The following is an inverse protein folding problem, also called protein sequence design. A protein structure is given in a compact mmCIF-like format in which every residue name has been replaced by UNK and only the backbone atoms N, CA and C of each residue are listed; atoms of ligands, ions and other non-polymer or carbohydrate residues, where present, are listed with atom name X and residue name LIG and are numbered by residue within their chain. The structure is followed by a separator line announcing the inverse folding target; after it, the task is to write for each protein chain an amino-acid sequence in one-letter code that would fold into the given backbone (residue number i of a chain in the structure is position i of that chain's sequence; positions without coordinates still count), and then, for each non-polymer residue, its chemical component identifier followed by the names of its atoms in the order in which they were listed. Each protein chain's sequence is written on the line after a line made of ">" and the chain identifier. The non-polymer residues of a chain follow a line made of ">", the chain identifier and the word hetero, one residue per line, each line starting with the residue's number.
data_IF_418857410009
#
_entry.id   IF_418857410009
#
_cell.length_a   1.000
_cell.length_b   1.000
_cell.length_c   1.000
_cell.angle_alpha   90.00
_cell.angle_beta   90.00
_cell.angle_gamma   90.00
#
_symmetry.space_group_name_H-M   'P 1'
#
loop_
_entity.id
_entity.type
_entity.pdbx_description
1 polymer ?
#
# COMPACT_ATOMS: atom_id res chain seq x y z
N UNK A 1 71.54 -49.75 -13.44
CA UNK A 1 71.02 -48.99 -13.03
C UNK A 1 70.18 -47.96 -13.39
N UNK A 2 68.45 -47.96 -13.90
CA UNK A 2 67.67 -47.00 -14.69
C UNK A 2 66.46 -46.23 -13.48
N UNK A 3 66.74 -45.16 -13.94
CA UNK A 3 66.08 -44.39 -12.97
C UNK A 3 64.85 -44.02 -13.71
N UNK A 4 63.37 -45.00 -13.33
CA UNK A 4 62.31 -44.50 -14.27
C UNK A 4 61.43 -43.31 -13.48
N UNK A 5 61.57 -42.20 -14.42
CA UNK A 5 60.93 -40.93 -14.26
C UNK A 5 58.97 -41.22 -14.30
N UNK A 6 58.49 -40.67 -13.41
CA UNK A 6 57.22 -41.01 -13.28
C UNK A 6 56.47 -39.46 -13.88
N UNK A 7 56.49 -39.30 -14.90
CA UNK A 7 55.98 -38.04 -15.36
C UNK A 7 53.87 -38.28 -14.33
N UNK A 8 53.73 -37.36 -13.76
CA UNK A 8 52.19 -37.15 -13.14
C UNK A 8 51.90 -35.77 -13.76
N UNK A 9 50.65 -36.33 -14.51
CA UNK A 9 50.12 -35.53 -15.20
C UNK A 9 48.64 -34.87 -14.56
N UNK A 10 48.78 -33.63 -14.30
CA UNK A 10 47.94 -33.14 -13.35
C UNK A 10 47.02 -32.72 -14.44
N UNK A 11 45.40 -33.15 -14.04
CA UNK A 11 44.49 -32.53 -14.86
C UNK A 11 43.86 -31.35 -14.58
N UNK A 12 44.07 -30.23 -15.01
CA UNK A 12 43.60 -29.08 -15.19
C UNK A 12 41.65 -29.05 -15.27
N UNK A 13 41.01 -29.44 -14.09
CA UNK A 13 39.32 -29.52 -14.26
C UNK A 13 38.96 -28.05 -14.21
N UNK A 14 38.74 -27.61 -15.31
CA UNK A 14 38.07 -26.11 -15.60
C UNK A 14 36.49 -26.49 -15.18
N UNK A 15 36.65 -26.13 -13.92
CA UNK A 15 34.89 -25.92 -13.36
C UNK A 15 33.83 -24.76 -14.41
N UNK A 16 33.82 -24.90 -15.40
CA UNK A 16 32.67 -24.53 -16.02
C UNK A 16 31.78 -23.96 -15.33
N UNK A 17 31.50 -22.84 -14.49
CA UNK A 17 30.37 -21.95 -13.29
C UNK A 17 29.62 -21.64 -15.01
N UNK A 18 28.66 -22.41 -15.19
CA UNK A 18 27.64 -22.34 -15.58
C UNK A 18 26.88 -20.84 -14.79
N UNK A 19 26.62 -19.97 -16.00
CA UNK A 19 25.70 -18.42 -15.55
C UNK A 19 24.56 -18.90 -14.66
N UNK A 20 24.43 -19.28 -13.37
CA UNK A 20 23.11 -19.13 -12.47
C UNK A 20 22.01 -18.00 -13.58
N UNK A 21 21.25 -18.74 -14.29
CA UNK A 21 19.59 -18.00 -14.71
C UNK A 21 18.94 -17.69 -13.79
N UNK A 22 19.08 -16.08 -13.83
CA UNK A 22 17.94 -15.48 -12.61
C UNK A 22 17.02 -16.38 -12.77
N UNK A 23 16.21 -16.59 -11.87
CA UNK A 23 15.17 -17.20 -11.63
C UNK A 23 13.67 -16.60 -11.33
N UNK A 24 13.20 -16.56 -12.79
CA UNK A 24 12.07 -15.76 -12.55
C UNK A 24 11.30 -16.97 -13.42
N UNK A 25 9.55 -16.95 -12.38
CA UNK A 25 8.51 -17.85 -12.72
C UNK A 25 8.52 -18.11 -13.90
N UNK A 26 7.79 -19.44 -13.98
CA UNK A 26 7.56 -20.46 -14.89
C UNK A 26 6.30 -19.44 -15.61
N UNK A 27 6.21 -19.71 -17.23
CA UNK A 27 5.09 -18.90 -17.97
C UNK A 27 5.49 -17.30 -18.18
N UNK A 28 6.82 -16.94 -17.66
CA UNK A 28 7.19 -15.58 -18.41
C UNK A 28 7.45 -15.63 -19.84
N UNK A 29 7.60 -14.50 -20.38
CA UNK A 29 7.97 -14.42 -22.03
C UNK A 29 9.62 -15.21 -22.09
N UNK A 30 9.70 -15.73 -23.25
CA UNK A 30 10.96 -16.87 -23.57
C UNK A 30 12.02 -15.55 -23.29
N UNK A 31 12.13 -14.49 -24.12
CA UNK A 31 13.16 -13.40 -23.62
C UNK A 31 13.01 -12.36 -22.51
N UNK A 32 12.42 -12.85 -21.29
CA UNK A 32 12.56 -12.09 -20.39
C UNK A 32 13.79 -12.51 -19.67
N UNK A 33 14.26 -12.62 -19.97
CA UNK A 33 16.25 -12.93 -19.47
C UNK A 33 16.21 -11.40 -20.03
N UNK A 34 16.27 -10.99 -21.14
CA UNK A 34 16.70 -9.53 -21.44
C UNK A 34 16.29 -8.30 -20.64
N UNK A 35 15.31 -8.31 -19.83
CA UNK A 35 14.80 -7.36 -19.02
C UNK A 35 15.86 -7.68 -18.00
N UNK A 36 15.93 -9.10 -17.12
CA UNK A 36 16.82 -9.29 -16.17
C UNK A 36 18.30 -8.89 -16.49
N UNK A 37 18.90 -8.97 -17.46
CA UNK A 37 20.47 -8.52 -18.11
C UNK A 37 20.20 -7.46 -17.80
N UNK A 38 19.08 -6.18 -18.66
CA UNK A 38 18.93 -5.06 -19.00
C UNK A 38 19.20 -4.16 -17.30
N UNK A 39 18.28 -5.13 -16.45
CA UNK A 39 18.14 -4.00 -15.31
C UNK A 39 19.30 -4.24 -14.40
N UNK A 40 20.37 -5.81 -14.55
CA UNK A 40 21.63 -5.83 -14.12
C UNK A 40 22.99 -4.52 -14.45
N UNK A 41 22.20 -4.37 -15.58
CA UNK A 41 23.09 -3.30 -16.12
C UNK A 41 22.85 -1.81 -16.02
N UNK A 42 21.62 -1.68 -15.74
CA UNK A 42 20.87 -0.18 -15.35
C UNK A 42 21.26 -0.27 -13.61
N UNK A 43 21.40 -1.60 -13.14
CA UNK A 43 22.38 -1.53 -11.38
C UNK A 43 21.46 -0.99 -10.55
N UNK A 44 20.20 -0.14 -10.69
CA UNK A 44 19.27 0.17 -9.93
C UNK A 44 18.06 0.38 -10.55
N UNK A 45 16.65 0.41 -9.11
CA UNK A 45 15.56 1.14 -9.40
C UNK A 45 15.09 1.95 -8.13
N UNK A 46 14.86 3.27 -8.76
CA UNK A 46 14.18 4.29 -7.73
C UNK A 46 12.97 4.45 -7.50
N UNK A 47 12.29 4.02 -6.32
CA UNK A 47 11.00 3.72 -5.98
C UNK A 47 10.69 4.81 -4.83
N UNK A 48 9.34 5.77 -5.21
CA UNK A 48 9.05 6.56 -4.29
C UNK A 48 7.80 5.88 -3.82
N UNK A 49 7.83 5.64 -2.79
CA UNK A 49 6.50 5.34 -2.53
C UNK A 49 5.56 5.95 -1.07
N UNK A 50 5.04 5.51 -0.73
CA UNK A 50 4.22 5.51 0.31
C UNK A 50 4.03 4.49 1.40
N UNK A 51 4.65 3.80 1.45
CA UNK A 51 5.12 2.45 2.25
C UNK A 51 6.12 2.44 3.17
N UNK A 52 6.36 2.43 4.34
CA UNK A 52 7.20 3.13 5.48
C UNK A 52 8.21 2.05 5.54
N UNK A 53 9.29 2.60 4.78
CA UNK A 53 10.97 1.64 4.99
C UNK A 53 10.90 0.27 5.56
N UNK A 54 10.36 0.50 6.87
CA UNK A 54 10.78 -0.65 7.80
C UNK A 54 9.77 -2.04 7.34
N UNK A 55 8.51 -1.38 7.14
CA UNK A 55 7.14 -2.54 6.10
C UNK A 55 7.66 -3.23 4.51
N UNK A 56 8.16 -1.98 3.88
CA UNK A 56 8.81 -2.53 2.47
C UNK A 56 9.64 -3.79 2.82
N UNK A 57 10.57 -3.37 3.77
CA UNK A 57 12.21 -4.03 3.93
C UNK A 57 12.50 -4.97 3.39
N UNK A 58 11.56 -6.15 4.03
CA UNK A 58 11.37 -7.70 3.88
C UNK A 58 11.25 -7.71 2.12
N UNK A 59 10.08 -7.16 1.42
CA UNK A 59 9.87 -7.25 0.17
C UNK A 59 11.24 -6.54 -0.68
N UNK A 60 12.04 -5.47 -0.30
CA UNK A 60 13.52 -4.93 -0.41
C UNK A 60 14.89 -6.24 -0.66
N UNK A 61 14.35 -6.84 0.12
CA UNK A 61 15.77 -7.62 0.69
C UNK A 61 15.43 -9.10 -0.62
N UNK A 62 14.18 -9.07 -0.45
CA UNK A 62 13.70 -10.36 -1.35
C UNK A 62 13.99 -10.08 -2.73
N UNK A 63 13.71 -8.96 -2.95
CA UNK A 63 14.27 -8.85 -4.74
C UNK A 63 15.51 -8.70 -4.92
N UNK A 64 16.44 -7.94 -4.12
CA UNK A 64 17.79 -7.39 -4.28
C UNK A 64 18.75 -9.25 -3.94
N UNK A 65 18.01 -9.81 -3.38
CA UNK A 65 18.21 -11.63 -3.06
C UNK A 65 17.88 -12.45 -4.40
N UNK A 66 16.94 -11.77 -4.92
CA UNK A 66 16.70 -12.42 -6.48
C UNK A 66 17.37 -11.90 -7.64
N UNK A 67 17.36 -10.85 -7.37
CA UNK A 67 18.09 -10.37 -8.77
C UNK A 67 19.37 -9.65 -7.92
N UNK A 68 20.37 -10.40 -8.00
CA UNK A 68 21.85 -9.61 -7.16
C UNK A 68 22.51 -8.80 -8.23
N UNK A 69 23.01 -7.79 -8.59
CA UNK A 69 23.34 -6.39 -9.10
C UNK A 69 22.42 -5.44 -9.52
N UNK A 70 21.14 -5.48 -8.59
CA UNK A 70 19.82 -4.55 -9.06
C UNK A 70 19.82 -4.25 -7.92
N UNK A 71 19.94 -2.40 -6.98
CA UNK A 71 19.67 -2.08 -6.18
C UNK A 71 18.60 -0.98 -5.65
N UNK A 72 17.95 -1.37 -5.01
CA UNK A 72 17.02 -0.51 -4.66
C UNK A 72 16.83 0.73 -4.04
N UNK A 73 16.78 1.44 -4.73
CA UNK A 73 16.33 3.45 -3.76
C UNK A 73 15.36 3.56 -3.57
N UNK A 74 15.17 3.44 -2.22
CA UNK A 74 13.56 3.42 -1.47
C UNK A 74 13.45 4.96 -0.94
N UNK A 75 12.54 5.16 -2.00
CA UNK A 75 12.42 6.79 -1.09
C UNK A 75 11.02 6.58 -0.43
N UNK A 76 11.04 6.40 0.89
CA UNK A 76 9.96 6.77 1.77
C UNK A 76 9.33 8.11 2.48
N UNK A 77 8.04 8.59 1.80
CA UNK A 77 7.09 9.91 1.81
C UNK A 77 5.64 9.71 2.20
N UNK A 78 5.14 11.06 2.78
CA UNK A 78 3.88 10.86 2.31
C UNK A 78 3.27 11.08 1.70
N UNK A 79 1.82 10.52 1.16
CA UNK A 79 1.07 10.76 -0.03
C UNK A 79 1.25 12.28 -0.69
N UNK A 80 1.11 12.90 0.38
CA UNK A 80 1.22 14.64 -0.57
C UNK A 80 2.23 15.20 -1.06
N UNK A 81 3.10 14.78 -0.29
CA UNK A 81 4.81 15.01 -0.36
C UNK A 81 5.14 13.77 -1.85
N UNK A 82 5.14 12.59 -1.73
CA UNK A 82 5.14 12.13 -3.14
C UNK A 82 4.30 13.03 -4.09
N UNK A 83 3.25 12.95 -4.11
CA UNK A 83 2.85 13.34 -5.44
C UNK A 83 3.38 14.97 -5.75
N UNK A 84 3.33 15.84 -4.62
CA UNK A 84 3.81 17.39 -5.25
C UNK A 84 5.76 17.14 -5.34
N UNK A 85 6.99 16.42 -4.78
CA UNK A 85 7.59 15.91 -4.93
C UNK A 85 7.74 15.59 -6.47
N UNK A 86 6.97 14.03 -7.13
CA UNK A 86 6.87 13.98 -8.45
C UNK A 86 6.79 14.88 -9.27
N UNK A 87 5.72 15.38 -9.46
CA UNK A 87 4.90 16.78 -10.36
C UNK A 87 5.98 18.03 -10.55
N UNK A 88 6.80 18.53 -8.99
CA UNK A 88 7.96 19.25 -9.00
C UNK A 88 8.72 19.04 -10.18
N UNK A 89 9.25 17.71 -9.87
CA UNK A 89 10.55 17.34 -10.84
C UNK A 89 10.39 17.00 -11.80
N UNK A 90 9.14 16.94 -12.28
CA UNK A 90 8.60 16.44 -14.04
C UNK A 90 8.30 18.12 -14.59
N UNK A 91 8.21 19.05 -13.82
CA UNK A 91 8.23 20.16 -14.01
C UNK A 91 9.61 21.01 -14.60
N UNK A 92 10.50 20.79 -13.43
CA UNK A 92 11.84 21.59 -13.42
C UNK A 92 12.56 20.38 -14.95
N UNK A 93 11.75 19.41 -15.68
CA UNK A 93 12.05 18.60 -16.44
C UNK A 93 13.63 17.58 -15.81
N UNK A 94 13.47 17.07 -14.59
CA UNK A 94 14.11 16.56 -14.23
C UNK A 94 13.75 15.01 -14.31
N UNK A 95 14.42 14.21 -13.57
CA UNK A 95 14.16 12.76 -13.46
C UNK A 95 13.49 12.81 -12.04
N UNK A 96 12.54 11.71 -12.27
CA UNK A 96 11.58 11.64 -11.07
C UNK A 96 11.99 10.23 -10.61
N UNK A 97 11.46 9.20 -9.44
CA UNK A 97 11.51 7.78 -9.33
C UNK A 97 11.15 6.89 -10.64
N UNK A 98 11.91 5.93 -11.25
CA UNK A 98 11.49 4.48 -11.92
C UNK A 98 10.45 4.39 -11.66
N UNK A 99 9.49 3.70 -10.62
CA UNK A 99 8.98 3.12 -9.74
C UNK A 99 7.80 4.44 -9.09
N UNK A 100 6.20 4.97 -9.05
CA UNK A 100 5.68 4.86 -8.04
C UNK A 100 5.06 3.78 -7.28
N UNK A 101 4.74 3.85 -5.84
CA UNK A 101 3.96 2.94 -5.11
C UNK A 101 3.38 3.12 -3.80
N UNK A 102 1.86 3.65 -4.07
CA UNK A 102 1.09 4.62 -3.23
C UNK A 102 -0.24 4.36 -2.78
N UNK A 103 -0.37 4.55 -1.31
CA UNK A 103 -1.56 4.15 -0.67
C UNK A 103 -2.72 5.00 -1.03
N UNK A 104 -2.18 6.22 -1.60
CA UNK A 104 -3.20 7.47 -2.11
C UNK A 104 -3.91 6.85 -3.38
N UNK A 105 -4.38 6.07 -3.70
CA UNK A 105 -4.66 5.49 -4.92
C UNK A 105 -5.16 6.32 -6.21
N UNK A 106 -6.12 7.77 -5.77
CA UNK A 106 -6.34 8.76 -6.65
C UNK A 106 -5.26 9.86 -6.70
N UNK A 107 -4.37 9.46 -6.18
CA UNK A 107 -3.37 10.91 -6.88
C UNK A 107 -2.02 9.98 -7.50
N UNK A 108 -1.78 8.34 -7.19
CA UNK A 108 -1.22 7.34 -7.90
C UNK A 108 -1.72 7.29 -9.37
N UNK A 109 -3.30 7.80 -9.29
CA UNK A 109 -3.66 7.05 -10.74
C UNK A 109 -3.50 8.24 -11.69
N UNK A 110 -3.56 9.38 -10.52
CA UNK A 110 -3.09 10.97 -11.56
C UNK A 110 -2.13 10.87 -12.24
N UNK A 111 -1.38 10.65 -11.71
CA UNK A 111 0.22 10.78 -11.62
C UNK A 111 0.20 9.25 -13.15
N UNK A 112 -0.26 8.38 -12.75
CA UNK A 112 0.01 7.32 -14.16
C UNK A 112 -0.86 7.95 -14.77
N UNK A 113 -2.14 8.53 -15.90
CA UNK A 113 -2.50 8.68 -16.35
C UNK A 113 -1.84 9.55 -17.29
N UNK A 114 -0.65 10.71 -16.68
CA UNK A 114 -0.01 11.52 -17.43
C UNK A 114 1.38 11.00 -17.46
N UNK A 115 1.85 10.35 -16.93
CA UNK A 115 3.49 9.54 -16.47
C UNK A 115 3.19 8.84 -16.68
N UNK A 116 2.59 7.36 -16.22
CA UNK A 116 3.12 6.50 -16.99
C UNK A 116 3.12 5.55 -17.85
N UNK A 117 4.51 4.09 -17.63
CA UNK A 117 4.34 3.40 -18.90
C UNK A 117 3.74 2.76 -19.17
N UNK A 118 3.29 2.56 -20.44
CA UNK A 118 2.55 0.69 -20.49
C UNK A 118 3.30 -0.31 -20.61
N UNK A 119 2.66 -0.97 -19.76
CA UNK A 119 3.18 -2.07 -19.67
C UNK A 119 2.76 -3.35 -19.47
N UNK A 120 2.28 -4.07 -20.04
CA UNK A 120 1.45 -5.49 -19.63
C UNK A 120 2.56 -6.17 -18.67
N UNK A 121 2.28 -6.53 -17.17
CA UNK A 121 3.09 -7.26 -16.21
C UNK A 121 2.59 -9.24 -16.69
N UNK A 122 3.81 -9.54 -16.86
CA UNK A 122 3.47 -11.11 -17.01
C UNK A 122 2.03 -11.87 -15.91
N UNK A 123 2.70 -10.91 -14.95
CA UNK A 123 1.63 -11.32 -13.96
C UNK A 123 0.29 -11.13 -13.38
N UNK A 124 0.11 -10.26 -14.53
CA UNK A 124 -1.29 -9.09 -14.79
C UNK A 124 -2.39 -9.88 -14.55
N UNK A 125 -2.24 -11.87 -14.96
CA UNK A 125 -3.30 -12.69 -15.13
C UNK A 125 -4.15 -13.07 -13.78
N UNK A 126 -3.31 -13.02 -13.12
CA UNK A 126 -3.48 -13.68 -11.48
C UNK A 126 -3.88 -12.25 -10.85
N UNK A 127 -4.39 -11.21 -11.40
CA UNK A 127 -4.63 -10.25 -10.12
C UNK A 127 -6.17 -10.05 -10.39
N UNK A 128 -6.56 -9.82 -9.51
CA UNK A 128 -8.26 -9.28 -10.04
C UNK A 128 -8.60 -8.11 -10.68
N UNK A 129 -9.32 -8.08 -12.15
CA UNK A 129 -9.56 -7.25 -12.87
C UNK A 129 -9.77 -5.24 -12.44
N UNK A 130 -10.35 -5.67 -11.08
CA UNK A 130 -10.51 -4.05 -10.38
C UNK A 130 -9.30 -3.37 -10.36
N UNK A 131 -8.19 -4.05 -10.10
CA UNK A 131 -6.70 -3.64 -9.58
C UNK A 131 -5.75 -3.75 -10.97
N UNK A 132 -6.34 -3.40 -11.86
CA UNK A 132 -5.64 -2.96 -13.16
C UNK A 132 -6.64 -1.67 -14.18
N UNK A 133 -5.27 -0.91 -14.30
CA UNK A 133 -5.82 -0.15 -15.22
C UNK A 133 -4.83 0.21 -16.42
N UNK A 134 -5.69 0.00 -17.51
CA UNK A 134 -4.95 0.14 -18.89
C UNK A 134 -3.48 -0.68 -19.11
N UNK A 135 -3.12 -1.35 -18.50
CA UNK A 135 -1.57 -1.95 -18.22
C UNK A 135 -0.44 -0.59 -18.13
N UNK A 136 -1.36 -0.05 -17.40
CA UNK A 136 -0.25 1.32 -16.83
C UNK A 136 -0.47 1.63 -15.27
N UNK A 137 -1.11 1.01 -15.08
CA UNK A 137 -1.47 1.09 -13.25
C UNK A 137 -1.98 -0.27 -12.60
N UNK A 138 -1.04 -1.03 -11.76
CA UNK A 138 -1.47 -2.38 -10.44
C UNK A 138 -1.73 -1.82 -9.42
N UNK A 139 -3.15 -2.47 -8.97
CA UNK A 139 -3.19 -2.53 -7.48
C UNK A 139 -1.90 -3.64 -6.76
N UNK A 140 -1.41 -3.62 -5.74
CA UNK A 140 -0.45 -4.37 -5.38
C UNK A 140 -0.80 -5.11 -4.06
N UNK A 141 -1.66 -4.34 -3.61
CA UNK A 141 -2.33 -5.08 -2.15
C UNK A 141 -3.46 -5.06 -1.57
N UNK A 142 -4.15 -5.85 -0.75
CA UNK A 142 -5.72 -6.12 -0.66
C UNK A 142 -5.47 -5.53 0.90
N UNK A 143 -6.03 -4.46 1.09
CA UNK A 143 -5.50 -4.20 2.88
C UNK A 143 -7.09 -3.11 3.15
N UNK A 144 -7.53 -3.99 4.44
CA UNK A 144 -8.90 -3.38 4.62
C UNK A 144 -8.82 -2.46 5.48
N UNK A 145 -9.71 -1.19 5.59
CA UNK A 145 -9.57 0.18 6.56
C UNK A 145 -10.23 -0.35 8.32
N UNK A 146 -9.79 0.24 8.41
CA UNK A 146 -10.58 -0.37 10.25
C UNK A 146 -10.71 0.71 10.93
N UNK A 147 -11.21 0.27 12.48
CA UNK A 147 -11.34 1.03 13.54
C UNK A 147 -10.14 0.94 14.37
N UNK A 148 -9.18 1.38 14.93
CA UNK A 148 -8.28 1.33 16.29
C UNK A 148 -9.35 1.58 17.41
N UNK A 149 -8.75 1.33 18.68
CA UNK A 149 -9.47 1.49 19.65
C UNK A 149 -8.32 0.92 21.01
N UNK A 150 -8.32 1.95 22.35
CA UNK A 150 -7.26 1.23 22.76
C UNK A 150 -8.39 0.76 23.93
N UNK A 151 -7.91 -0.90 24.08
CA UNK A 151 -8.58 -1.84 24.94
C UNK A 151 -8.51 -1.86 26.70
N UNK A 152 -7.82 -0.63 27.10
CA UNK A 152 -7.93 -0.27 28.70
C UNK A 152 -8.96 0.48 28.44
N UNK A 153 -8.86 1.44 27.31
CA UNK A 153 -9.98 2.84 27.98
C UNK A 153 -11.39 2.33 27.14
N UNK A 154 -11.56 0.83 26.68
CA UNK A 154 -12.79 1.22 25.96
C UNK A 154 -13.14 -0.13 25.82
N UNK A 155 -14.21 -0.96 26.68
CA UNK A 155 -14.73 -1.73 26.96
C UNK A 155 -15.26 -2.71 25.92
N UNK A 156 -14.63 -4.30 25.84
CA UNK A 156 -15.50 -4.95 24.88
C UNK A 156 -16.55 -4.93 24.37
N UNK A 157 -18.13 -4.43 25.11
CA UNK A 157 -19.10 -4.32 24.98
C UNK A 157 -19.18 -3.03 24.32
N UNK A 158 -18.21 -1.92 24.18
CA UNK A 158 -18.09 -0.74 23.32
C UNK A 158 -17.67 -0.68 22.23
N UNK A 159 -17.07 -1.34 21.93
CA UNK A 159 -16.54 -1.29 20.64
C UNK A 159 -17.17 -1.44 19.52
N UNK A 160 -17.47 -0.47 18.74
CA UNK A 160 -17.73 -0.24 17.87
C UNK A 160 -17.65 -0.80 16.34
N UNK A 161 -18.65 -2.11 15.84
CA UNK A 161 -18.46 -3.06 14.53
C UNK A 161 -18.80 -2.05 13.30
N UNK A 162 -19.44 -0.82 13.27
CA UNK A 162 -19.97 -0.37 12.59
C UNK A 162 -19.58 1.07 12.06
N UNK A 163 -19.34 1.89 11.59
CA UNK A 163 -19.80 3.50 10.97
C UNK A 163 -21.02 3.87 11.58
N UNK A 164 -22.21 3.38 11.28
CA UNK A 164 -23.28 3.61 12.54
C UNK A 164 -23.12 3.68 13.92
N UNK A 165 -22.95 2.52 14.34
CA UNK A 165 -22.16 2.31 15.88
C UNK A 165 -21.45 3.38 16.14
N UNK A 166 -20.09 3.58 15.44
CA UNK A 166 -19.42 4.41 16.00
C UNK A 166 -19.82 5.81 16.18
N UNK A 167 -20.90 6.22 15.19
CA UNK A 167 -21.64 7.50 15.05
C UNK A 167 -22.15 7.75 16.41
N UNK A 168 -23.02 6.69 17.13
CA UNK A 168 -24.09 6.62 18.15
C UNK A 168 -23.30 6.29 19.40
N UNK A 169 -22.23 5.79 19.29
CA UNK A 169 -21.45 5.67 20.47
C UNK A 169 -20.57 7.22 21.35
N UNK A 170 -20.06 7.94 20.04
CA UNK A 170 -19.78 9.16 20.22
C UNK A 170 -20.69 10.11 20.45
N UNK A 171 -21.81 9.99 19.85
CA UNK A 171 -22.79 10.84 20.07
C UNK A 171 -23.89 10.82 21.11
N UNK A 172 -23.61 9.33 22.02
CA UNK A 172 -24.11 9.34 23.24
C UNK A 172 -23.28 9.69 24.56
N UNK A 173 -21.87 9.59 24.09
CA UNK A 173 -20.94 9.76 25.63
C UNK A 173 -20.29 11.17 25.44
N UNK A 174 -20.64 11.88 24.36
CA UNK A 174 -19.82 13.11 24.30
C UNK A 174 -18.86 13.40 24.98
N UNK A 175 -18.66 13.70 26.26
CA UNK A 175 -18.35 14.47 27.83
C UNK A 175 -16.76 13.12 27.26
N UNK A 176 -17.27 11.68 27.32
CA UNK A 176 -15.92 10.85 27.40
C UNK A 176 -15.06 10.72 26.04
N UNK A 177 -16.07 11.07 24.87
CA UNK A 177 -15.11 11.15 23.87
C UNK A 177 -14.70 12.43 23.63
N UNK A 178 -14.65 13.44 24.36
CA UNK A 178 -14.14 15.24 23.76
C UNK A 178 -12.84 14.96 23.68
N UNK A 179 -12.67 15.67 22.16
CA UNK A 179 -11.29 15.44 21.81
C UNK A 179 -10.25 14.09 21.88
N UNK A 180 -11.34 12.96 21.89
CA UNK A 180 -11.19 11.48 21.75
C UNK A 180 -11.12 10.57 20.59
N UNK A 181 -11.54 11.26 19.92
CA UNK A 181 -11.41 10.59 18.10
C UNK A 181 -10.57 10.89 17.34
N UNK A 182 -9.83 10.36 16.49
CA UNK A 182 -9.04 10.59 15.28
C UNK A 182 -9.35 10.25 14.34
N UNK A 183 -8.38 10.65 13.01
CA UNK A 183 -8.91 10.48 11.72
C UNK A 183 -7.59 11.40 10.97
N UNK A 184 -7.63 11.01 9.75
CA UNK A 184 -6.93 12.00 8.97
C UNK A 184 -7.27 13.11 8.46
N UNK A 185 -6.34 14.39 8.34
CA UNK A 185 -6.31 15.67 8.06
C UNK A 185 -6.55 15.73 6.70
N UNK A 186 -7.38 15.46 6.26
CA UNK A 186 -8.69 15.20 4.91
C UNK A 186 -7.49 16.37 3.86
N UNK A 187 -6.86 17.05 3.74
CA UNK A 187 -6.15 18.62 3.46
C UNK A 187 -4.65 18.55 3.24
N UNK A 188 -4.30 17.85 4.37
CA UNK A 188 -2.58 17.36 4.79
C UNK A 188 -2.26 15.59 4.29
N UNK A 189 -3.56 14.97 4.02
CA UNK A 189 -3.00 13.44 3.88
C UNK A 189 -3.81 13.29 2.54
N UNK A 190 -3.24 13.41 1.23
CA UNK A 190 -3.53 12.88 0.30
C UNK A 190 -4.52 11.13 0.09
N UNK A 191 -3.94 10.60 1.13
CA UNK A 191 -4.62 8.98 1.80
C UNK A 191 -5.90 9.45 2.23
N UNK A 192 -6.28 10.14 3.59
CA UNK A 192 -6.91 10.75 4.18
C UNK A 192 -8.32 11.21 3.44
N UNK A 193 -8.00 12.01 2.14
CA UNK A 193 -8.74 12.67 1.42
C UNK A 193 -9.55 11.69 0.55
N UNK A 194 -8.67 10.71 0.21
CA UNK A 194 -9.00 9.49 -0.78
C UNK A 194 -9.96 8.76 -0.14
N UNK A 195 -9.62 8.59 1.23
CA UNK A 195 -10.64 7.24 2.14
C UNK A 195 -11.61 8.49 2.28
N UNK A 196 -11.72 9.42 2.70
CA UNK A 196 -12.87 9.58 3.05
C UNK A 196 -13.90 10.34 1.59
N UNK A 197 -13.25 10.26 0.60
CA UNK A 197 -14.44 10.11 -0.84
C UNK A 197 -14.80 8.75 -0.58
N UNK A 198 -13.68 7.79 -0.29
CA UNK A 198 -14.66 6.58 -0.57
C UNK A 198 -15.39 6.53 0.58
N UNK A 199 -15.75 6.59 1.65
CA UNK A 199 -16.68 6.45 2.79
C UNK A 199 -17.95 7.65 2.25
N UNK A 200 -17.84 8.41 1.60
CA UNK A 200 -18.92 9.40 1.41
C UNK A 200 -19.89 8.86 -0.23
N UNK A 201 -18.54 7.96 -0.88
CA UNK A 201 -19.40 7.21 -1.93
C UNK A 201 -20.23 6.03 -1.49
N UNK A 202 -19.36 4.93 -0.50
CA UNK A 202 -20.15 3.96 0.20
C UNK A 202 -21.50 4.11 1.39
N UNK A 203 -21.29 5.38 1.69
CA UNK A 203 -22.30 5.61 3.09
C UNK A 203 -23.37 7.20 2.44
N UNK A 204 -24.99 6.73 2.30
CA UNK A 204 -25.32 8.19 1.93
C UNK A 204 -25.52 9.30 2.84
N UNK A 205 -25.22 8.34 4.06
CA UNK A 205 -24.95 9.13 4.66
C UNK A 205 -23.91 9.69 5.96
N UNK A 206 -23.21 9.97 5.39
CA UNK A 206 -21.51 10.01 5.42
C UNK A 206 -21.63 11.47 5.97
N UNK A 207 -22.06 12.80 5.53
CA UNK A 207 -21.68 14.03 6.61
C UNK A 207 -22.47 13.80 8.01
N UNK A 208 -23.68 13.35 7.80
CA UNK A 208 -24.26 13.15 8.86
C UNK A 208 -23.36 12.50 10.03
N UNK A 209 -22.95 11.12 9.60
CA UNK A 209 -22.52 10.20 10.99
C UNK A 209 -20.68 11.14 11.12
N UNK A 210 -20.31 11.56 9.75
CA UNK A 210 -18.91 12.77 10.48
C UNK A 210 -19.40 13.64 11.32
N UNK A 211 -20.83 14.43 11.08
CA UNK A 211 -20.79 15.10 12.24
C UNK A 211 -21.14 14.68 13.48
N UNK A 212 -21.71 13.37 14.19
CA UNK A 212 -22.37 12.90 14.91
C UNK A 212 -20.87 12.52 15.59
N UNK A 213 -20.36 11.85 15.08
CA UNK A 213 -18.96 11.39 15.49
C UNK A 213 -17.81 12.93 15.71
N UNK A 214 -18.26 13.90 15.10
CA UNK A 214 -17.44 15.39 15.56
C UNK A 214 -18.13 15.90 16.61
N UNK A 215 -19.35 15.30 17.39
CA UNK A 215 -19.86 16.46 18.47
C UNK A 215 -19.16 16.55 19.80
N UNK A 216 -18.01 15.60 19.93
CA UNK A 216 -17.30 15.70 21.05
C UNK A 216 -15.64 15.93 20.49
N UNK A 217 -15.56 16.80 19.89
CA UNK A 217 -14.26 17.38 18.62
C UNK A 217 -13.54 16.04 18.39
N UNK A 218 -13.07 16.40 16.50
CA UNK A 218 -11.84 15.18 16.14
C UNK A 218 -10.42 16.15 16.47
N UNK A 219 -9.70 15.07 16.44
CA UNK A 219 -8.33 15.46 16.48
C UNK A 219 -7.67 14.76 15.18
N UNK A 220 -7.08 15.65 14.18
CA UNK A 220 -6.84 14.94 12.80
C UNK A 220 -5.32 14.68 12.47
N UNK A 221 -4.84 13.84 12.31
CA UNK A 221 -3.36 13.78 12.04
C UNK A 221 -2.90 13.53 10.62
N UNK A 222 -1.88 13.62 9.77
CA UNK A 222 -1.26 12.99 8.77
C UNK A 222 -0.92 11.90 8.22
N UNK A 223 -0.80 10.76 9.37
CA UNK A 223 -0.30 9.57 9.10
C UNK A 223 -0.81 8.88 10.17
N UNK A 224 -1.08 7.67 9.38
CA UNK A 224 -1.35 6.33 10.43
C UNK A 224 -0.75 6.12 11.69
N UNK A 225 0.25 6.07 11.41
CA UNK A 225 1.52 5.90 12.12
C UNK A 225 1.28 7.20 14.03
N UNK A 226 0.77 8.07 13.57
CA UNK A 226 0.62 8.88 14.79
C UNK A 226 -1.13 8.98 15.08
N UNK A 227 -1.94 8.47 14.41
CA UNK A 227 -3.12 7.80 14.93
C UNK A 227 -3.08 6.99 15.85
N UNK A 228 -2.13 5.59 15.59
CA UNK A 228 -1.87 4.81 16.05
C UNK A 228 -1.11 4.63 17.52
N UNK A 229 -0.07 5.55 17.38
CA UNK A 229 0.48 6.18 18.89
C UNK A 229 -0.31 6.80 19.80
N UNK A 230 -1.12 7.42 19.16
CA UNK A 230 -2.13 8.42 20.12
C UNK A 230 -2.77 7.59 20.83
N UNK A 231 -3.66 6.57 20.03
CA UNK A 231 -4.47 5.44 20.07
C UNK A 231 -4.28 4.81 21.41
N UNK A 232 -2.60 3.95 21.13
CA UNK A 232 -2.40 3.17 21.82
C UNK A 232 -1.88 4.24 23.78
N UNK A 233 -1.55 5.62 23.34
CA UNK A 233 -0.80 6.27 24.50
C UNK A 233 -2.32 6.57 25.49
N UNK A 234 -3.34 6.52 24.60
CA UNK A 234 -4.55 6.70 25.61
C UNK A 234 -4.95 8.13 25.56
N UNK A 235 -4.19 9.02 24.55
CA UNK A 235 -4.69 10.38 24.00
C UNK A 235 -6.03 10.64 23.76
N UNK A 236 -5.81 9.45 22.59
CA UNK A 236 -7.00 8.93 21.88
C UNK A 236 -7.61 8.37 22.48
N UNK A 237 -8.96 7.26 22.01
CA UNK A 237 -9.59 6.20 22.94
C UNK A 237 -9.72 5.77 21.62
N UNK A 238 -10.51 6.24 19.95
CA UNK A 238 -10.88 5.30 19.03
C UNK A 238 -10.39 6.02 17.90
N UNK A 239 -9.62 5.61 17.14
CA UNK A 239 -9.14 5.75 15.30
C UNK A 239 -10.26 5.50 14.04
N UNK A 240 -10.32 6.12 13.39
CA UNK A 240 -11.04 5.45 12.03
C UNK A 240 -10.41 5.85 10.93
N UNK A 241 -10.71 5.23 9.76
CA UNK A 241 -9.68 4.98 8.59
C UNK A 241 -8.69 4.36 8.81
N UNK A 242 -8.13 3.89 9.56
CA UNK A 242 -7.01 3.12 9.80
C UNK A 242 -6.55 2.23 8.88
N UNK A 243 -5.16 2.20 8.12
CA UNK A 243 -4.85 1.01 7.01
C UNK A 243 -4.78 -0.32 8.17
N UNK A 244 -5.17 -1.18 7.98
CA UNK A 244 -5.48 -2.66 8.52
C UNK A 244 -4.03 -3.17 8.38
N UNK A 245 -3.30 -3.28 7.65
CA UNK A 245 -2.03 -4.15 7.69
C UNK A 245 -0.94 -3.45 8.40
N UNK A 246 -0.97 -1.66 9.07
CA UNK A 246 -0.39 -1.26 9.99
C UNK A 246 -0.81 -1.64 11.33
N UNK A 247 -2.42 -1.36 11.62
CA UNK A 247 -2.90 -1.36 12.87
C UNK A 247 -2.63 -3.19 13.21
N UNK A 248 -2.45 -4.16 12.47
CA UNK A 248 -2.51 -5.41 12.64
C UNK A 248 -0.80 -5.75 12.88
N UNK A 249 0.40 -5.59 12.21
CA UNK A 249 1.70 -4.90 12.64
C UNK A 249 1.47 -4.73 13.82
N UNK A 250 1.40 -3.17 14.01
CA UNK A 250 1.45 -2.65 15.97
C UNK A 250 0.80 -3.59 16.71
N UNK A 251 -0.26 -4.01 16.28
CA UNK A 251 -1.06 -4.87 17.73
C UNK A 251 -0.16 -6.12 17.94
N UNK A 252 0.66 -6.45 16.97
CA UNK A 252 1.06 -8.19 17.52
C UNK A 252 2.19 -7.27 18.55
N UNK A 253 2.72 -6.17 18.82
CA UNK A 253 3.89 -5.68 19.91
C UNK A 253 3.64 -4.30 20.87
N UNK A 254 2.23 -4.60 20.33
CA UNK A 254 1.08 -3.39 21.41
C UNK A 254 -0.45 -3.85 22.06
N UNK A 255 0.06 -4.67 22.88
CA UNK A 255 -1.55 -5.21 23.51
C UNK A 255 -2.37 -3.98 23.88
N UNK A 256 -2.20 -2.93 23.60
CA UNK A 256 -3.28 -2.00 24.25
C UNK A 256 -4.14 -1.54 22.95
N UNK A 257 -3.61 -1.92 21.73
CA UNK A 257 -4.12 -1.80 20.61
C UNK A 257 -5.08 -2.49 20.05
N UNK A 258 -6.32 -2.02 20.16
CA UNK A 258 -7.51 -2.98 19.75
C UNK A 258 -7.75 -2.95 18.18
N UNK A 259 -8.01 -3.72 17.27
CA UNK A 259 -8.83 -3.84 16.15
C UNK A 259 -10.43 -3.42 16.07
N UNK A 260 -11.34 -3.45 14.97
CA UNK A 260 -12.42 -3.50 14.88
C UNK A 260 -12.66 -3.51 13.36
N UNK A 261 -13.23 -4.58 12.47
CA UNK A 261 -13.29 -4.37 11.02
C UNK A 261 -14.89 -3.79 11.37
N UNK A 262 -15.23 -2.91 10.38
CA UNK A 262 -16.83 -2.41 10.06
C UNK A 262 -17.78 -3.33 9.48
N UNK A 263 -18.36 -4.33 9.75
CA UNK A 263 -19.16 -4.64 8.86
C UNK A 263 -20.71 -4.18 8.34
N UNK A 264 -20.83 -3.25 8.62
CA UNK A 264 -21.48 -2.22 7.46
C UNK A 264 -21.08 -2.28 6.41
N UNK A 265 -20.20 -1.40 6.19
CA UNK A 265 -19.16 -1.77 4.81
C UNK A 265 -17.52 -1.49 5.77
N UNK A 266 -16.23 -2.55 5.07
CA UNK A 266 -15.02 -2.24 5.20
C UNK A 266 -14.31 -1.79 3.88
N UNK A 267 -13.91 -0.63 3.55
CA UNK A 267 -13.47 0.12 2.14
C UNK A 267 -11.86 -1.09 2.81
N UNK A 268 -12.00 -1.44 1.07
CA UNK A 268 -10.72 -2.01 0.79
C UNK A 268 -9.56 -1.43 -0.35
N UNK A 269 -8.31 -1.03 0.19
CA UNK A 269 -7.97 -0.01 -0.77
C UNK A 269 -6.34 -0.97 -1.11
N UNK A 270 -6.04 -0.75 -2.28
CA UNK A 270 -4.68 -1.20 -2.86
C UNK A 270 -3.55 0.13 -3.23
N UNK A 271 -2.42 -0.57 -2.66
CA UNK A 271 -1.29 0.07 -3.15
C UNK A 271 -1.09 0.23 -4.62
N UNK A 272 -0.91 1.38 -5.11
CA UNK A 272 -0.84 1.18 -6.33
C UNK A 272 0.39 1.61 -7.02
N UNK A 273 0.97 0.51 -8.04
CA UNK A 273 2.51 0.67 -8.66
C UNK A 273 2.37 1.60 -9.87
N UNK A 274 2.94 2.22 -10.56
CA UNK A 274 3.14 1.99 -11.89
C UNK A 274 4.79 2.86 -12.08
N UNK A 275 5.37 2.30 -13.46
CA UNK A 275 6.43 2.34 -13.84
C UNK A 275 6.10 3.93 -14.46
N UNK A 276 7.43 4.95 -14.34
CA UNK A 276 7.40 6.41 -14.91
C UNK A 276 7.67 6.02 -16.58
N UNK A 277 7.23 6.58 -17.36
CA UNK A 277 7.59 6.54 -18.90
C UNK A 277 9.06 6.76 -19.61
N UNK A 278 9.29 8.13 -18.66
CA UNK A 278 10.87 8.81 -18.86
C UNK A 278 11.90 8.11 -17.97
N UNK A 279 11.75 6.76 -17.35
CA UNK A 279 12.50 6.27 -15.88
C UNK A 279 14.34 6.00 -17.62
N UNK A 280 15.20 6.16 -16.78
CA UNK A 280 16.51 5.72 -17.58
C UNK A 280 16.98 3.92 -16.94
N UNK A 281 15.89 3.60 -16.15
CA UNK A 281 16.33 2.34 -15.43
C UNK A 281 14.68 1.47 -15.70
N UNK A 282 14.10 1.20 -17.28
CA UNK A 282 13.20 1.14 -17.39
C UNK A 282 13.46 -0.35 -17.30
N UNK A 283 14.34 -1.64 -17.29
CA UNK A 283 14.18 -2.92 -17.25
C UNK A 283 14.20 -3.31 -15.88
N UNK A 284 14.44 -2.12 -15.03
CA UNK A 284 14.86 -2.40 -13.37
C UNK A 284 13.25 -2.26 -13.11
N UNK A 285 12.77 -1.23 -13.37
CA UNK A 285 11.53 -0.66 -12.78
C UNK A 285 10.30 -1.99 -13.37
N UNK A 286 10.79 -2.60 -14.64
CA UNK A 286 9.66 -3.85 -15.11
C UNK A 286 10.11 -4.99 -13.92
N UNK A 287 11.39 -5.40 -13.86
CA UNK A 287 11.70 -6.69 -13.42
C UNK A 287 11.13 -6.19 -11.12
N UNK A 288 11.33 -4.90 -10.94
CA UNK A 288 10.30 -4.65 -9.52
C UNK A 288 8.83 -4.62 -9.43
N UNK A 289 8.51 -4.46 -10.39
CA UNK A 289 7.02 -4.19 -10.66
C UNK A 289 6.52 -5.53 -10.88
N UNK A 290 7.11 -6.87 -11.70
CA UNK A 290 7.05 -7.69 -11.91
C UNK A 290 6.65 -8.46 -10.26
N UNK A 291 8.26 -8.43 -9.77
CA UNK A 291 8.42 -9.06 -8.62
C UNK A 291 7.53 -8.95 -7.71
N UNK A 292 7.48 -7.81 -7.39
CA UNK A 292 5.65 -7.17 -6.23
C UNK A 292 4.97 -7.80 -6.58
N UNK A 293 4.20 -8.24 -8.18
CA UNK A 293 3.35 -8.75 -8.12
C UNK A 293 3.38 -10.32 -8.59
N UNK A 294 4.85 -10.81 -8.19
CA UNK A 294 5.17 -12.18 -8.66
C UNK A 294 4.04 -13.19 -7.19
N UNK A 295 4.20 -14.28 -7.70
CA UNK A 295 3.96 -15.37 -5.76
C UNK A 295 4.60 -15.32 -4.99
N UNK A 296 6.11 -14.70 -5.19
CA UNK A 296 7.12 -14.64 -4.07
C UNK A 296 6.80 -13.51 -3.64
N UNK A 297 7.21 -12.27 -4.18
CA UNK A 297 6.82 -10.43 -3.83
C UNK A 297 5.65 -10.93 -2.73
N UNK A 298 4.52 -11.30 -3.46
CA UNK A 298 3.41 -11.42 -2.60
C UNK A 298 2.90 -12.10 -1.43
N UNK A 299 3.66 -13.17 -1.42
CA UNK A 299 4.09 -13.81 0.13
C UNK A 299 4.75 -13.42 0.79
N UNK A 300 5.82 -12.69 0.69
CA UNK A 300 7.11 -11.72 1.54
C UNK A 300 5.76 -10.74 1.43
N UNK A 301 5.04 -9.94 1.16
CA UNK A 301 4.17 -8.75 1.42
C UNK A 301 3.17 -9.37 2.70
N UNK A 302 2.46 -10.73 2.34
CA UNK A 302 1.06 -11.12 2.94
C UNK A 302 2.28 -11.90 4.35
N UNK A 303 3.32 -12.56 4.38
CA UNK A 303 4.08 -13.35 5.28
C UNK A 303 4.75 -13.03 6.42
N UNK A 304 5.64 -11.49 5.67
CA UNK A 304 6.70 -11.08 6.17
C UNK A 304 6.84 -9.34 6.69
N UNK A 305 5.58 -8.79 5.81
CA UNK A 305 5.87 -7.57 6.08
C UNK A 305 4.43 -7.02 6.60
N UNK A 306 3.29 -8.03 6.79
CA UNK A 306 1.97 -7.84 7.57
C UNK A 306 0.90 -7.31 5.83
N UNK A 307 1.61 -7.26 5.07
CA UNK A 307 1.07 -6.58 3.72
C UNK A 307 0.16 -7.64 3.23
N UNK A 308 -1.19 -7.60 3.13
CA UNK A 308 -2.66 -8.82 2.87
C UNK A 308 -2.12 -8.62 1.26
N UNK A 309 -2.41 -9.42 0.37
CA UNK A 309 -1.31 -9.62 -0.80
C UNK A 309 -2.88 -9.46 -1.70
N UNK A 310 -2.68 -9.40 -3.01
CA UNK A 310 -3.59 -9.17 -3.94
C UNK A 310 -3.72 -10.18 -4.40
N UNK A 311 -3.02 -11.20 -4.37
CA UNK A 311 -3.76 -12.41 -5.26
C UNK A 311 -4.23 -13.02 -4.21
N UNK A 312 -5.60 -13.74 -5.20
CA UNK A 312 -6.19 -15.08 -4.55
C UNK A 312 -5.33 -16.30 -4.11
N UNK A 313 -3.97 -16.67 -4.63
CA UNK A 313 -3.32 -17.76 -4.23
C UNK A 313 -2.31 -17.77 -3.37
N UNK A 314 -2.26 -16.64 -2.88
CA UNK A 314 -1.19 -16.66 -1.69
C UNK A 314 -2.25 -16.72 -0.10
N UNK A 315 -1.66 -17.48 0.58
CA UNK A 315 -2.20 -18.08 1.86
C UNK A 315 -1.46 -16.79 2.94
N UNK A 316 -2.32 -16.39 3.53
CA UNK A 316 -1.92 -15.65 4.90
C UNK A 316 -2.65 -15.09 5.97
N UNK A 317 -1.94 -14.47 6.68
CA UNK A 317 -2.88 -13.39 7.55
C UNK A 317 -3.81 -12.29 7.64
N UNK A 318 -5.18 -12.20 6.63
CA UNK A 318 -6.07 -11.36 6.22
C UNK A 318 -6.20 -11.59 4.80
N UNK A 319 -6.08 -12.88 4.39
CA UNK A 319 -6.10 -13.40 2.86
C UNK A 319 -7.50 -12.41 2.61
N UNK A 320 -7.70 -12.47 1.15
CA UNK A 320 -8.53 -12.29 0.22
C UNK A 320 -9.98 -13.67 0.99
N UNK A 321 -9.74 -14.66 1.38
CA UNK A 321 -10.54 -15.47 1.76
C UNK A 321 -10.81 -15.74 2.80
N UNK A 322 -9.96 -15.26 3.99
CA UNK A 322 -10.22 -14.84 5.22
C UNK A 322 -11.24 -14.03 5.75
N UNK A 323 -10.73 -12.63 4.91
CA UNK A 323 -11.27 -11.61 4.64
C UNK A 323 -12.51 -11.86 4.23
N UNK A 324 -13.16 -12.13 3.41
CA UNK A 324 -14.32 -12.88 2.74
C UNK A 324 -15.42 -13.82 3.58
N UNK A 325 -14.70 -14.43 4.38
CA UNK A 325 -15.76 -15.28 5.39
C UNK A 325 -16.01 -14.58 6.42
N UNK A 326 -15.08 -13.34 6.70
CA UNK A 326 -15.09 -12.51 8.05
C UNK A 326 -16.21 -11.98 7.79
N UNK A 327 -16.11 -11.06 6.51
CA UNK A 327 -16.58 -9.62 6.35
C UNK A 327 -17.84 -9.52 5.58
N UNK A 328 -17.64 -11.08 3.83
CA UNK A 328 -18.39 -11.03 2.83
C UNK A 328 -18.82 -9.76 2.35
N UNK A 329 -20.13 -9.47 1.98
CA UNK A 329 -20.70 -8.38 1.17
C UNK A 329 -20.49 -6.89 1.85
N UNK A 330 -19.72 -6.90 2.99
CA UNK A 330 -19.12 -5.59 3.66
C UNK A 330 -18.17 -5.43 3.25
N UNK A 331 -17.29 -6.25 2.78
CA UNK A 331 -15.73 -5.80 1.69
C UNK A 331 -16.43 -4.99 0.38
N UNK A 332 -15.93 -3.77 0.62
CA UNK A 332 -15.77 -3.05 -0.97
C UNK A 332 -14.54 -2.62 -1.65
N UNK A 333 -14.09 -3.37 -1.93
CA UNK A 333 -12.86 -3.32 -3.30
C UNK A 333 -12.69 -1.45 -3.76
N UNK A 334 -11.91 -0.83 -3.60
CA UNK A 334 -12.13 0.36 -4.46
C UNK A 334 -11.32 -0.23 -5.70
N UNK A 335 -11.84 0.10 -6.76
CA UNK A 335 -11.16 0.25 -8.21
C UNK A 335 -10.30 0.92 -8.47
N UNK A 336 -9.26 0.18 -9.55
CA UNK A 336 -8.23 1.04 -9.86
C UNK A 336 -8.77 2.07 -11.27
N UNK A 337 -9.14 2.57 -11.38
CA UNK A 337 -10.18 3.20 -12.60
C UNK A 337 -10.64 4.76 -12.11
N UNK A 338 -11.05 5.41 -13.06
CA UNK A 338 -11.03 6.86 -13.55
C UNK A 338 -12.17 7.18 -12.43
N UNK A 339 -13.01 6.92 -11.66
CA UNK A 339 -13.60 7.34 -10.86
C UNK A 339 -12.45 7.67 -9.66
N UNK A 340 -11.74 7.13 -9.25
CA UNK A 340 -10.58 7.87 -8.61
C UNK A 340 -10.53 9.32 -8.18
N UNK A 341 -10.63 9.57 -10.08
CA UNK A 341 -10.12 10.72 -10.07
C UNK A 341 -11.37 12.23 -10.14
N UNK A 342 -12.72 11.69 -9.83
CA UNK A 342 -13.90 12.80 -10.06
C UNK A 342 -13.58 13.89 -8.77
N UNK A 343 -13.08 13.58 -7.77
CA UNK A 343 -12.78 14.47 -6.66
C UNK A 343 -11.88 15.26 -6.60
N UNK A 344 -10.73 14.99 -7.56
CA UNK A 344 -9.16 15.43 -7.73
C UNK A 344 -9.44 16.51 -8.64
N UNK A 345 -10.62 16.75 -8.84
CA UNK A 345 -11.57 17.91 -9.68
C UNK A 345 -11.15 19.07 -9.50
N UNK A 346 -10.57 20.05 -9.39
CA UNK A 346 -10.48 21.28 -8.49
C UNK A 346 -12.06 21.75 -7.64
N UNK A 347 -12.65 22.18 -8.34
CA UNK A 347 -14.70 22.62 -8.11
C UNK A 347 -15.12 21.35 -7.11
N UNK A 348 -15.17 19.93 -7.48
CA UNK A 348 -15.45 19.09 -6.82
C UNK A 348 -14.62 19.24 -5.60
N UNK A 349 -13.02 19.04 -5.56
CA UNK A 349 -12.36 19.23 -4.56
C UNK A 349 -12.91 20.12 -3.13
N UNK A 350 -13.06 21.25 -3.54
CA UNK A 350 -13.13 22.44 -2.61
C UNK A 350 -14.33 22.49 -2.04
N UNK A 351 -15.67 22.30 -2.48
CA UNK A 351 -16.95 21.75 -2.54
C UNK A 351 -16.55 20.61 -1.49
N UNK A 352 -16.08 19.61 -1.57
CA UNK A 352 -16.29 18.24 -0.82
C UNK A 352 -15.14 18.75 0.72
N UNK A 353 -14.51 19.85 0.52
CA UNK A 353 -13.31 19.77 1.34
C UNK A 353 -14.44 21.01 2.64
N UNK A 354 -15.41 21.70 1.61
CA UNK A 354 -15.96 22.89 2.25
C UNK A 354 -16.82 22.19 3.65
N UNK A 355 -17.96 21.05 2.45
CA UNK A 355 -18.67 19.95 3.29
C UNK A 355 -18.14 19.52 4.66
N UNK A 356 -17.28 19.01 4.34
CA UNK A 356 -16.24 17.85 5.18
C UNK A 356 -16.18 18.78 6.55
N UNK A 357 -15.34 19.98 6.09
CA UNK A 357 -15.05 20.79 7.49
C UNK A 357 -16.31 21.40 8.32
N UNK A 358 -17.37 21.48 7.02
CA UNK A 358 -18.62 21.81 8.29
C UNK A 358 -19.26 20.78 9.28
N UNK A 359 -19.43 19.70 8.12
CA UNK A 359 -19.58 18.59 9.08
C UNK A 359 -18.11 18.23 10.48
N UNK A 360 -17.51 18.30 10.41
CA UNK A 360 -16.21 17.73 11.32
C UNK A 360 -15.91 19.03 12.52
N UNK A 361 -16.88 20.06 12.46
CA UNK A 361 -16.69 21.14 13.52
C UNK A 361 -17.56 21.36 14.18
N UNK A 362 -18.57 20.43 13.95
CA UNK A 362 -20.07 20.20 15.11
C UNK A 362 -19.08 19.08 16.44
#
# INVERSE_FOLDING_TARGET
>A
MLNKFKISLIALTVALSSPALADFPNGYPSDYQKTVDGAKKEGKVVVYSTTDTKAAGPLIQGFEATYPGVKVEYNDMNSTELYNRYISEQAAGGTSGDVVWSSSMDTALKLATDYAAEYASPEQGQLPKWAVWKNKAYGTTYEPVVFIYNKRLIPAGDVPDSHEALAKLIASQTDKFKKKVTTYDIEKSGLGFMLSVQDFKADPDYFKRLADIAKGGLTVQSSTGTMMERVSSGENLIGFNILGSYAEARAKSDPTLGISYPKDYTLVLSRVSFITKDTANSNAAKLWLDYVLSEKGQSILANQADIPSIRNDIEGKNDIDGMTKMLGKALKPIPVDESLLEYLQQNKRLEYIKQWRTAAAK
#
